data_IF_406073317033
#
_entry.id   IF_406073317033
#
_cell.length_a   1.000
_cell.length_b   1.000
_cell.length_c   1.000
_cell.angle_alpha   90.00
_cell.angle_beta   90.00
_cell.angle_gamma   90.00
#
_symmetry.space_group_name_H-M   'P 1'
#
loop_
_entity.id
_entity.type
_entity.pdbx_description
1 polymer ?
#
# COMPACT_ATOMS: atom_id res chain seq x y z
N UNK A 1 39.36 -82.55 -32.25
CA UNK A 1 39.24 -82.26 -30.80
C UNK A 1 40.38 -81.14 -31.30
N UNK A 2 39.60 -79.78 -31.04
CA UNK A 2 40.25 -78.74 -30.90
C UNK A 2 40.31 -77.85 -32.00
N UNK A 3 39.34 -76.32 -31.98
CA UNK A 3 39.76 -75.43 -31.38
C UNK A 3 39.11 -73.93 -31.58
N UNK A 4 38.39 -73.61 -30.42
CA UNK A 4 38.53 -71.80 -30.19
C UNK A 4 37.37 -71.44 -31.57
N UNK A 5 36.26 -70.47 -30.69
CA UNK A 5 35.89 -69.37 -30.45
C UNK A 5 36.56 -68.17 -29.67
N UNK A 6 36.97 -67.20 -29.74
CA UNK A 6 37.18 -66.22 -28.19
C UNK A 6 36.04 -65.44 -28.40
N UNK A 7 35.39 -64.34 -27.23
CA UNK A 7 34.30 -63.73 -27.04
C UNK A 7 35.35 -62.10 -27.18
N UNK A 8 35.15 -61.64 -28.12
CA UNK A 8 34.95 -60.16 -28.69
C UNK A 8 34.87 -58.98 -27.38
N UNK A 9 35.04 -58.52 -26.71
CA UNK A 9 34.86 -57.53 -25.65
C UNK A 9 34.42 -56.35 -26.44
N UNK A 10 33.34 -56.13 -26.30
CA UNK A 10 32.78 -55.02 -26.67
C UNK A 10 33.24 -53.63 -25.23
N UNK A 11 33.98 -53.02 -25.36
CA UNK A 11 33.69 -51.48 -24.58
C UNK A 11 32.31 -51.15 -23.96
N UNK A 12 32.14 -50.47 -22.44
CA UNK A 12 30.96 -49.95 -21.91
C UNK A 12 30.92 -48.61 -22.71
N UNK A 13 29.31 -48.27 -22.81
CA UNK A 13 29.48 -46.91 -23.24
C UNK A 13 29.55 -45.94 -22.42
N UNK A 14 29.59 -46.31 -21.01
CA UNK A 14 29.15 -45.21 -20.00
C UNK A 14 29.90 -43.95 -19.74
N UNK A 15 31.62 -44.11 -20.37
CA UNK A 15 32.16 -43.31 -20.39
C UNK A 15 31.68 -41.66 -21.56
N UNK A 16 31.00 -42.30 -22.68
CA UNK A 16 30.65 -41.43 -23.24
C UNK A 16 29.06 -40.33 -23.53
N UNK A 17 28.40 -41.02 -22.50
CA UNK A 17 27.55 -40.01 -22.29
C UNK A 17 27.81 -39.00 -20.80
N UNK A 18 28.82 -39.46 -20.10
CA UNK A 18 28.98 -38.25 -19.10
C UNK A 18 30.05 -37.40 -20.00
N UNK A 19 30.63 -37.15 -20.74
CA UNK A 19 31.08 -36.18 -21.44
C UNK A 19 30.25 -35.40 -22.18
N UNK A 20 28.87 -36.33 -22.96
CA UNK A 20 28.38 -35.58 -23.69
C UNK A 20 26.97 -34.93 -22.50
N UNK A 21 27.10 -34.96 -21.43
CA UNK A 21 26.23 -34.16 -20.51
C UNK A 21 27.13 -33.39 -20.50
N UNK A 22 28.10 -33.61 -19.95
CA UNK A 22 29.24 -32.23 -19.23
C UNK A 22 28.93 -31.06 -20.41
N UNK A 23 29.25 -31.95 -21.81
CA UNK A 23 29.28 -30.41 -22.80
C UNK A 23 28.02 -30.01 -23.07
N UNK A 24 26.80 -30.54 -22.50
CA UNK A 24 25.07 -29.80 -23.32
C UNK A 24 24.44 -29.12 -22.07
N UNK A 25 24.79 -29.84 -20.99
CA UNK A 25 24.10 -28.98 -19.47
C UNK A 25 24.92 -27.55 -19.63
N UNK A 26 26.00 -27.00 -19.93
CA UNK A 26 25.88 -25.81 -19.95
C UNK A 26 24.77 -24.63 -20.80
N UNK A 27 24.71 -25.58 -21.60
CA UNK A 27 23.71 -24.91 -22.97
C UNK A 27 22.35 -24.45 -22.50
N UNK A 28 21.87 -25.81 -21.82
CA UNK A 28 20.46 -26.52 -21.51
C UNK A 28 20.28 -25.35 -20.67
N UNK A 29 20.88 -25.16 -19.29
CA UNK A 29 21.03 -24.08 -18.26
C UNK A 29 21.12 -22.60 -18.40
N UNK A 30 21.73 -22.14 -19.65
CA UNK A 30 21.82 -21.11 -20.23
C UNK A 30 20.18 -20.65 -21.08
N UNK A 31 20.09 -21.38 -21.88
CA UNK A 31 18.74 -21.28 -22.35
C UNK A 31 17.40 -21.30 -21.25
N UNK A 32 17.67 -22.33 -20.30
CA UNK A 32 16.59 -22.27 -19.45
C UNK A 32 16.48 -21.16 -18.45
N UNK A 33 17.48 -20.52 -18.57
CA UNK A 33 17.45 -18.80 -17.53
C UNK A 33 17.36 -17.89 -18.42
N UNK A 34 17.55 -17.59 -19.70
CA UNK A 34 17.15 -16.91 -20.89
C UNK A 34 15.71 -17.27 -21.18
N UNK A 35 14.89 -18.42 -21.24
CA UNK A 35 13.49 -18.57 -21.10
C UNK A 35 13.17 -18.09 -19.88
N UNK A 36 13.56 -18.25 -18.53
CA UNK A 36 12.66 -17.59 -17.44
C UNK A 36 12.88 -16.09 -17.39
N UNK A 37 14.36 -15.66 -17.80
CA UNK A 37 13.95 -14.39 -17.97
C UNK A 37 13.32 -12.68 -18.61
N UNK A 38 13.07 -14.48 -19.78
CA UNK A 38 11.88 -14.05 -20.56
C UNK A 38 10.94 -13.52 -20.28
N UNK A 39 10.25 -14.82 -20.10
CA UNK A 39 9.21 -15.16 -19.31
C UNK A 39 8.52 -14.14 -18.08
N UNK A 40 9.57 -13.98 -16.90
CA UNK A 40 9.45 -13.28 -16.05
C UNK A 40 9.24 -11.70 -16.48
N UNK A 41 9.95 -11.14 -18.08
CA UNK A 41 10.38 -9.73 -18.54
C UNK A 41 8.86 -9.67 -18.87
N UNK A 42 8.76 -10.59 -19.80
CA UNK A 42 6.83 -10.55 -20.36
C UNK A 42 5.98 -10.38 -19.26
N UNK A 43 6.06 -11.40 -18.49
CA UNK A 43 4.67 -11.09 -17.11
C UNK A 43 4.89 -9.62 -16.69
N UNK A 44 6.47 -9.37 -16.33
CA UNK A 44 6.07 -8.23 -15.60
C UNK A 44 5.83 -6.47 -16.31
N UNK A 45 6.34 -6.97 -17.76
CA UNK A 45 5.63 -6.06 -18.82
C UNK A 45 4.25 -6.04 -18.87
N UNK A 46 3.48 -6.95 -18.60
CA UNK A 46 2.31 -7.18 -19.01
C UNK A 46 1.39 -6.29 -18.02
N UNK A 47 1.80 -7.06 -16.57
CA UNK A 47 1.66 -6.70 -15.41
C UNK A 47 1.58 -4.79 -15.20
N UNK A 48 2.42 -4.28 -16.01
CA UNK A 48 2.80 -2.48 -16.25
C UNK A 48 2.26 -2.10 -16.99
N UNK A 49 1.50 -3.02 -18.19
CA UNK A 49 0.89 -2.17 -19.14
C UNK A 49 -0.48 -1.21 -18.91
N UNK A 50 -1.07 -1.80 -17.55
CA UNK A 50 -2.27 -0.85 -17.35
C UNK A 50 -1.74 0.47 -16.82
N UNK A 51 -0.31 0.47 -16.85
CA UNK A 51 -0.02 2.14 -16.51
C UNK A 51 0.51 3.13 -17.30
N UNK A 52 -0.14 4.09 -17.18
CA UNK A 52 0.75 5.09 -18.35
C UNK A 52 1.92 5.85 -17.79
N UNK A 53 1.52 6.10 -16.29
CA UNK A 53 2.58 7.01 -15.92
C UNK A 53 3.12 6.82 -14.19
N UNK A 54 4.47 6.53 -13.83
CA UNK A 54 4.74 6.90 -12.47
C UNK A 54 5.27 8.12 -12.44
N UNK A 55 4.23 8.44 -11.46
CA UNK A 55 4.85 10.01 -11.10
C UNK A 55 6.01 10.27 -10.34
N UNK A 56 5.78 9.40 -9.02
CA UNK A 56 7.49 9.09 -7.92
C UNK A 56 7.89 7.69 -8.05
N UNK A 57 8.86 7.20 -8.22
CA UNK A 57 9.42 5.93 -8.69
C UNK A 57 9.76 5.69 -7.28
N UNK A 58 9.75 4.02 -6.57
CA UNK A 58 10.12 3.93 -5.34
C UNK A 58 11.70 4.45 -4.92
N UNK A 59 12.55 4.36 -6.04
CA UNK A 59 14.05 4.71 -6.05
C UNK A 59 14.10 6.20 -6.00
N UNK A 60 13.33 6.90 -6.07
CA UNK A 60 12.62 8.57 -6.44
C UNK A 60 12.81 9.27 -4.76
N UNK A 61 13.47 10.37 -4.27
CA UNK A 61 13.76 10.82 -3.01
C UNK A 61 12.90 12.45 -3.41
N UNK A 62 11.37 12.75 -2.68
CA UNK A 62 11.06 13.93 -2.63
C UNK A 62 10.91 14.57 -1.65
N UNK A 63 11.82 15.16 -1.73
CA UNK A 63 12.32 16.33 -0.66
C UNK A 63 13.25 17.75 -0.88
N UNK A 64 12.82 18.56 0.08
CA UNK A 64 12.28 18.85 1.34
C UNK A 64 10.79 19.01 1.01
N UNK A 65 10.41 19.71 -0.51
CA UNK A 65 9.42 20.05 -0.40
C UNK A 65 8.24 18.95 -1.63
N UNK A 66 7.03 18.84 -1.18
CA UNK A 66 5.84 18.42 -1.74
C UNK A 66 6.28 18.15 -3.43
N UNK A 67 6.23 17.30 -4.00
CA UNK A 67 5.82 16.95 -5.54
C UNK A 67 4.70 17.35 -5.87
N UNK A 68 3.81 18.22 -6.58
CA UNK A 68 2.35 18.63 -7.12
C UNK A 68 1.97 18.19 -8.39
N UNK A 69 1.38 17.76 -8.66
CA UNK A 69 0.74 17.23 -9.94
C UNK A 69 -1.34 17.88 -9.67
N UNK A 70 -1.17 19.39 -10.36
CA UNK A 70 -2.08 19.62 -10.18
C UNK A 70 -3.33 19.53 -11.17
N UNK A 71 -4.50 19.20 -10.72
CA UNK A 71 -5.60 18.61 -11.42
C UNK A 71 -6.70 19.27 -11.21
N UNK A 72 -7.62 19.29 -12.24
CA UNK A 72 -9.16 20.33 -11.90
C UNK A 72 -9.61 19.76 -11.01
N UNK A 73 -10.30 20.52 -10.10
CA UNK A 73 -11.30 20.34 -9.46
C UNK A 73 -12.43 19.66 -9.71
N UNK A 74 -13.02 18.84 -9.34
CA UNK A 74 -14.30 18.07 -9.78
C UNK A 74 -15.79 19.02 -8.94
N UNK A 75 -16.74 18.74 -9.72
CA UNK A 75 -17.99 19.66 -9.21
C UNK A 75 -18.83 18.78 -7.65
N UNK A 76 -18.11 18.07 -7.31
CA UNK A 76 -18.32 17.80 -5.61
C UNK A 76 -18.43 18.15 -4.95
N UNK A 77 -17.20 19.49 -4.89
CA UNK A 77 -17.23 20.81 -3.40
C UNK A 77 -18.11 21.24 -3.72
N UNK A 78 -18.94 21.85 -5.18
CA UNK A 78 -20.07 22.50 -4.88
C UNK A 78 -21.39 22.10 -4.52
N UNK A 79 -21.78 20.94 -4.30
CA UNK A 79 -23.06 20.29 -4.02
C UNK A 79 -22.90 19.81 -2.35
N UNK A 80 -21.88 20.50 -2.12
CA UNK A 80 -21.75 20.38 -0.32
C UNK A 80 -21.64 22.04 0.27
N UNK A 81 -21.86 22.46 1.37
CA UNK A 81 -21.77 23.51 2.04
C UNK A 81 -19.98 23.72 2.41
N UNK A 82 -20.04 25.02 1.45
CA UNK A 82 -18.30 24.95 1.77
C UNK A 82 -17.86 25.98 2.60
N UNK A 83 -16.58 25.66 3.14
CA UNK A 83 -15.76 26.35 4.24
C UNK A 83 -14.53 27.04 4.11
N UNK A 84 -15.08 28.45 3.71
CA UNK A 84 -13.66 29.34 3.36
C UNK A 84 -12.50 29.22 3.69
N UNK A 85 -11.38 29.17 3.46
CA UNK A 85 -10.39 28.43 4.13
C UNK A 85 -9.80 27.16 4.14
N UNK A 86 -10.92 26.52 3.68
CA UNK A 86 -10.68 24.85 3.77
C UNK A 86 -10.98 24.36 2.39
N UNK A 87 -12.40 24.46 1.96
CA UNK A 87 -12.94 23.66 1.06
C UNK A 87 -11.79 23.80 -0.35
N UNK A 88 -11.16 22.18 -1.03
CA UNK A 88 -10.69 22.19 -2.02
C UNK A 88 -11.07 23.60 -3.24
N UNK A 89 -10.31 24.40 -3.38
CA UNK A 89 -10.31 25.78 -4.53
C UNK A 89 -8.81 25.59 -5.45
N UNK A 90 -7.90 24.55 -4.89
CA UNK A 90 -6.46 24.13 -6.07
C UNK A 90 -6.50 22.20 -5.66
N UNK A 91 -7.13 22.09 -6.66
CA UNK A 91 -7.06 20.10 -6.87
C UNK A 91 -5.91 19.27 -7.23
N UNK A 92 -5.34 18.27 -6.67
CA UNK A 92 -3.97 18.14 -7.02
C UNK A 92 -3.65 16.70 -6.34
N UNK A 93 -2.76 16.41 -6.61
CA UNK A 93 -2.00 15.22 -6.01
C UNK A 93 -0.96 15.65 -5.02
N UNK A 94 -0.06 15.17 -4.26
CA UNK A 94 1.26 15.26 -3.82
C UNK A 94 1.67 14.43 -3.23
N UNK A 95 3.17 14.09 -3.61
CA UNK A 95 4.22 13.53 -3.03
C UNK A 95 5.41 13.84 -1.91
N UNK A 96 5.66 13.54 -0.45
CA UNK A 96 6.84 13.59 -0.43
C UNK A 96 7.48 12.74 0.48
N UNK A 97 8.57 12.79 0.69
CA UNK A 97 9.28 11.68 1.27
C UNK A 97 10.52 12.50 2.76
N UNK A 98 10.62 12.37 3.69
CA UNK A 98 11.05 12.73 4.52
C UNK A 98 10.40 13.47 5.93
N UNK A 99 8.90 13.75 5.54
CA UNK A 99 8.29 14.17 6.88
C UNK A 99 8.40 12.90 7.49
N UNK A 100 8.02 11.90 7.56
CA UNK A 100 8.59 10.64 8.33
C UNK A 100 9.63 9.76 7.92
N UNK A 101 10.34 9.47 8.99
CA UNK A 101 11.50 9.10 8.74
C UNK A 101 11.00 7.39 8.41
N UNK A 102 12.12 6.71 8.39
CA UNK A 102 11.96 5.12 8.23
C UNK A 102 11.71 4.12 9.52
N UNK A 103 12.26 4.83 10.68
CA UNK A 103 12.16 4.72 11.65
C UNK A 103 10.81 4.62 12.41
N UNK A 104 10.00 5.86 12.19
CA UNK A 104 9.04 6.38 12.49
C UNK A 104 7.49 5.30 11.47
N UNK A 105 7.88 5.37 10.01
CA UNK A 105 7.53 4.31 9.16
C UNK A 105 7.48 2.56 9.84
N UNK A 106 8.18 2.23 10.24
CA UNK A 106 9.19 0.85 10.86
C UNK A 106 8.03 0.86 12.36
N UNK A 107 8.14 2.00 13.33
CA UNK A 107 7.47 1.85 14.21
C UNK A 107 6.32 1.63 14.02
N UNK A 108 5.39 2.59 13.49
CA UNK A 108 4.11 2.58 13.30
C UNK A 108 3.44 0.88 12.42
N UNK A 109 4.22 0.71 11.44
CA UNK A 109 4.43 -0.71 11.13
C UNK A 109 4.26 -1.68 12.12
N UNK A 110 4.95 -1.90 13.11
CA UNK A 110 5.08 -2.79 14.05
C UNK A 110 3.62 -2.47 15.10
N UNK A 111 3.43 -1.16 15.11
CA UNK A 111 2.00 -1.18 15.94
C UNK A 111 1.12 -1.86 14.82
N UNK A 112 1.01 -1.79 13.48
CA UNK A 112 -0.16 -2.23 13.06
C UNK A 112 -0.26 -3.63 13.15
N UNK A 113 1.24 -4.64 13.27
CA UNK A 113 1.57 -5.78 12.94
C UNK A 113 1.12 -6.13 14.40
N UNK A 114 1.18 -5.38 15.05
CA UNK A 114 0.85 -6.14 17.01
C UNK A 114 -1.35 -6.10 16.92
N UNK A 115 -1.60 -4.85 16.83
CA UNK A 115 -2.96 -4.93 16.66
C UNK A 115 -3.36 -5.78 15.95
N UNK A 116 -3.12 -6.15 14.29
CA UNK A 116 -3.69 -7.11 13.69
C UNK A 116 -2.97 -8.43 13.71
N UNK A 117 -2.17 -8.89 14.60
CA UNK A 117 -1.96 -10.35 15.11
C UNK A 117 -3.21 -10.81 16.19
N UNK A 118 -3.72 -10.08 16.86
CA UNK A 118 -5.41 -10.11 17.48
C UNK A 118 -6.51 -10.71 16.59
N UNK A 119 -6.55 -10.22 15.74
CA UNK A 119 -7.46 -10.79 14.70
C UNK A 119 -6.98 -10.26 13.07
N UNK A 120 -7.64 -10.99 12.07
CA UNK A 120 -7.51 -10.34 11.21
C UNK A 120 -8.29 -11.14 10.53
N UNK A 121 -8.79 -10.66 8.62
CA UNK A 121 -9.77 -11.29 8.03
C UNK A 121 -9.19 -12.18 7.22
N UNK A 122 -10.27 -13.64 7.13
CA UNK A 122 -10.41 -14.66 6.31
C UNK A 122 -9.35 -14.45 4.88
N UNK A 123 -9.36 -13.20 4.62
CA UNK A 123 -9.16 -12.44 2.92
C UNK A 123 -8.18 -11.62 3.31
N UNK A 124 -7.48 -11.30 2.00
CA UNK A 124 -6.29 -10.48 1.72
C UNK A 124 -5.89 -9.19 2.69
N UNK A 125 -7.16 -8.50 2.70
CA UNK A 125 -6.99 -7.26 3.32
C UNK A 125 -7.60 -7.43 4.81
N UNK A 126 -6.88 -6.44 5.83
CA UNK A 126 -7.42 -6.71 7.01
C UNK A 126 -6.75 -4.81 7.21
N UNK A 127 -8.33 -4.48 8.12
CA UNK A 127 -7.78 -2.96 8.51
C UNK A 127 -8.11 -3.22 10.66
N UNK A 128 -6.96 -1.84 10.95
CA UNK A 128 -7.33 -1.32 12.13
C UNK A 128 -7.47 -0.01 12.02
N UNK A 129 -8.91 0.58 12.79
CA UNK A 129 -8.76 1.79 13.12
C UNK A 129 -8.77 2.00 14.85
N UNK A 130 -7.35 2.75 14.77
CA UNK A 130 -7.36 2.90 16.37
C UNK A 130 -8.48 3.99 16.80
N UNK A 131 -9.14 5.01 15.94
CA UNK A 131 -10.13 5.82 16.66
C UNK A 131 -11.56 4.98 16.90
N UNK A 132 -12.19 4.31 16.05
CA UNK A 132 -12.98 3.78 16.41
C UNK A 132 -13.29 2.59 17.24
N UNK A 133 -11.77 1.93 17.31
CA UNK A 133 -11.30 0.20 17.63
C UNK A 133 -11.79 -0.63 16.72
N UNK A 134 -12.51 -0.16 15.57
CA UNK A 134 -12.48 -1.01 14.07
C UNK A 134 -11.55 -2.00 14.22
N UNK A 135 -11.42 -3.49 14.17
CA UNK A 135 -10.34 -4.55 14.14
C UNK A 135 -11.05 -5.32 12.91
N UNK A 136 -10.49 -6.11 12.07
CA UNK A 136 -11.18 -7.12 10.64
C UNK A 136 -10.89 -8.71 11.71
N UNK A 137 -11.85 -9.17 11.89
CA UNK A 137 -12.01 -10.72 12.31
C UNK A 137 -12.70 -11.66 11.57
N UNK A 138 -12.24 -12.41 10.62
CA UNK A 138 -13.03 -13.31 10.07
C UNK A 138 -13.45 -13.01 9.20
N UNK A 139 -15.15 -12.66 9.38
CA UNK A 139 -15.70 -11.85 8.12
C UNK A 139 -16.31 -10.61 8.17
N UNK A 140 -16.19 -10.27 9.51
CA UNK A 140 -17.15 -9.20 10.20
C UNK A 140 -15.64 -8.12 11.13
N UNK A 141 -15.93 -7.13 11.86
CA UNK A 141 -15.37 -6.42 11.96
C UNK A 141 -15.82 -5.98 13.70
N UNK A 142 -14.80 -6.55 14.64
CA UNK A 142 -14.73 -6.15 16.36
C UNK A 142 -13.97 -4.50 16.44
N UNK A 143 -15.06 -4.09 17.99
CA UNK A 143 -14.03 -3.06 18.55
C UNK A 143 -12.93 -3.80 19.52
N UNK A 144 -11.72 -3.97 19.25
CA UNK A 144 -10.48 -4.08 19.45
C UNK A 144 -10.23 -4.25 20.96
N UNK A 145 -11.37 -2.33 21.44
CA UNK A 145 -10.77 -2.14 22.93
C UNK A 145 -11.76 -2.73 23.49
N UNK A 146 -12.94 -3.40 23.03
CA UNK A 146 -14.07 -3.85 23.67
C UNK A 146 -13.98 -5.42 23.93
N UNK A 147 -13.42 -6.12 22.51
CA UNK A 147 -12.97 -7.75 22.54
C UNK A 147 -12.14 -7.61 23.20
N UNK A 148 -10.86 -7.38 23.23
CA UNK A 148 -9.43 -7.26 23.51
C UNK A 148 -8.80 -6.58 25.02
N UNK A 149 -10.24 -6.04 25.53
CA UNK A 149 -9.76 -4.82 26.87
C UNK A 149 -8.80 -5.02 27.71
N UNK A 150 -8.61 -6.11 28.22
CA UNK A 150 -7.77 -6.66 29.14
C UNK A 150 -6.72 -6.81 28.88
N UNK A 151 -6.05 -6.99 27.51
CA UNK A 151 -5.15 -6.99 26.52
C UNK A 151 -4.63 -5.96 25.93
N UNK A 152 -5.25 -4.86 25.75
CA UNK A 152 -4.86 -3.70 25.13
C UNK A 152 -3.48 -2.80 25.46
N UNK A 153 -3.23 -2.77 26.96
CA UNK A 153 -2.47 -1.72 26.98
C UNK A 153 -0.85 -2.84 27.29
N UNK A 154 -1.07 -4.70 26.64
CA UNK A 154 0.08 -5.67 26.15
C UNK A 154 0.55 -5.00 24.69
N UNK A 155 -0.91 -4.50 24.04
CA UNK A 155 -0.65 -4.64 22.62
C UNK A 155 -0.29 -3.32 22.08
N UNK A 156 -0.28 -2.15 22.57
CA UNK A 156 -0.48 -0.92 22.27
C UNK A 156 0.20 -0.04 23.60
N UNK A 157 1.39 0.97 23.34
CA UNK A 157 1.46 1.94 24.73
C UNK A 157 1.50 3.13 24.23
N UNK A 158 1.26 3.50 25.40
CA UNK A 158 1.28 5.47 25.36
C UNK A 158 2.05 5.64 24.58
N UNK A 159 3.34 5.32 23.84
CA UNK A 159 4.69 6.06 22.86
C UNK A 159 4.06 5.90 21.57
N UNK A 160 3.29 4.89 21.01
CA UNK A 160 2.76 4.11 19.85
C UNK A 160 1.53 5.20 19.33
N UNK A 161 0.87 5.78 20.38
CA UNK A 161 -0.41 6.88 20.21
C UNK A 161 0.12 8.03 20.24
N UNK A 162 1.09 8.29 20.83
CA UNK A 162 2.12 9.51 20.62
C UNK A 162 2.35 9.91 19.53
N UNK A 163 3.14 8.82 18.94
CA UNK A 163 4.52 8.81 17.53
C UNK A 163 2.74 8.98 16.20
N UNK A 164 2.16 8.30 16.52
CA UNK A 164 0.68 7.96 15.35
C UNK A 164 0.30 9.61 15.57
N UNK A 165 -0.22 10.61 16.73
CA UNK A 165 -0.77 11.61 16.76
C UNK A 165 0.25 12.80 16.31
N UNK A 166 1.51 12.52 16.59
CA UNK A 166 2.45 13.71 16.18
C UNK A 166 3.35 13.40 14.52
N UNK A 167 2.90 11.82 14.08
CA UNK A 167 2.47 11.91 12.60
C UNK A 167 1.80 12.53 12.06
N UNK A 168 0.28 12.41 12.39
CA UNK A 168 -0.71 12.77 12.10
C UNK A 168 -1.19 14.31 12.13
N UNK A 169 -0.25 15.06 12.73
CA UNK A 169 -0.16 16.24 12.93
C UNK A 169 0.30 16.83 11.94
N UNK A 170 2.08 16.50 11.69
CA UNK A 170 2.78 16.99 10.49
C UNK A 170 1.83 16.33 9.07
N UNK A 171 1.35 15.53 8.68
CA UNK A 171 0.46 15.07 7.72
C UNK A 171 -0.98 16.57 7.63
N UNK A 172 -1.36 16.93 8.39
CA UNK A 172 -2.13 17.74 8.55
C UNK A 172 -1.63 19.04 8.18
N UNK A 173 -0.66 19.34 8.65
CA UNK A 173 0.36 20.47 8.46
C UNK A 173 0.74 20.82 7.07
N UNK A 174 1.59 19.43 7.07
CA UNK A 174 2.13 19.32 5.41
C UNK A 174 0.90 19.39 4.02
N UNK A 175 -0.54 18.91 4.41
CA UNK A 175 -1.53 19.03 3.43
C UNK A 175 -1.69 20.49 3.47
N UNK A 176 -2.26 21.14 4.55
CA UNK A 176 -2.65 22.81 4.76
C UNK A 176 -1.63 23.46 3.77
N UNK A 177 -0.31 23.15 3.95
CA UNK A 177 0.57 24.26 4.01
C UNK A 177 0.46 23.86 1.43
N UNK A 178 0.48 23.03 1.50
CA UNK A 178 0.64 22.51 0.22
C UNK A 178 -0.85 22.76 -0.55
N UNK A 179 -1.40 23.04 -0.15
CA UNK A 179 -3.08 23.16 -0.80
C UNK A 179 -3.14 24.86 -0.58
N UNK A 180 -2.97 25.67 0.19
CA UNK A 180 -2.50 26.81 0.69
C UNK A 180 -3.87 27.16 1.42
N UNK A 181 -3.72 26.16 2.79
CA UNK A 181 -5.05 26.11 3.39
C UNK A 181 -5.21 26.61 4.64
N UNK A 182 -6.21 26.87 5.72
CA UNK A 182 -6.01 27.25 6.88
C UNK A 182 -6.00 25.75 7.55
N UNK A 183 -5.17 25.77 8.32
CA UNK A 183 -4.86 24.61 9.18
C UNK A 183 -5.76 23.91 10.22
N UNK A 184 -6.35 25.62 10.47
CA UNK A 184 -7.40 25.30 11.91
C UNK A 184 -8.62 24.70 11.53
N UNK A 185 -8.46 25.06 9.83
CA UNK A 185 -10.63 24.67 9.61
C UNK A 185 -10.16 23.56 9.14
N UNK A 186 -8.99 22.87 8.67
CA UNK A 186 -8.69 21.39 8.53
C UNK A 186 -9.03 20.35 9.60
N UNK A 187 -9.82 19.41 9.65
CA UNK A 187 -10.13 18.55 10.39
C UNK A 187 -9.08 16.76 10.40
N UNK A 188 -9.41 16.63 11.36
CA UNK A 188 -8.81 15.12 11.28
C UNK A 188 -10.90 14.24 11.02
N UNK A 189 -10.91 13.24 10.39
CA UNK A 189 -12.29 12.74 9.82
C UNK A 189 -12.18 11.21 10.11
N UNK A 190 -13.13 10.62 10.10
CA UNK A 190 -13.30 8.54 9.63
C UNK A 190 -13.46 8.37 8.71
N UNK A 191 -13.51 7.34 7.85
CA UNK A 191 -12.43 6.14 8.45
C UNK A 191 -11.25 7.35 8.75
N UNK A 192 -9.97 6.52 9.69
CA UNK A 192 -8.55 6.75 9.46
C UNK A 192 -8.15 5.55 10.31
N UNK A 193 -7.30 4.62 9.32
CA UNK A 193 -7.00 3.36 9.80
C UNK A 193 -5.57 2.64 8.68
N UNK A 194 -5.09 1.93 9.98
CA UNK A 194 -3.89 0.81 9.10
C UNK A 194 -4.61 -0.41 8.55
N UNK A 195 -3.46 -0.18 7.05
CA UNK A 195 -4.37 -1.30 6.29
C UNK A 195 -3.15 -2.51 6.24
N UNK A 196 -3.53 -3.72 6.58
CA UNK A 196 -2.27 -5.08 5.87
C UNK A 196 -3.10 -5.68 4.44
N UNK A 197 -2.64 -5.28 3.54
CA UNK A 197 -3.16 -6.58 2.40
C UNK A 197 -2.02 -7.24 2.02
N UNK A 198 -2.59 -8.30 1.55
CA UNK A 198 -1.39 -9.32 0.77
C UNK A 198 -2.33 -10.12 -0.62
N UNK A 199 -1.78 -11.54 -0.64
CA UNK A 199 -2.25 -11.78 -2.33
C UNK A 199 -3.36 -13.43 -1.76
N UNK A 200 -3.81 -12.88 -0.37
CA UNK A 200 -4.63 -14.29 -0.10
C UNK A 200 -6.20 -13.51 -0.51
N UNK A 201 -6.99 -14.19 -1.49
CA UNK A 201 -8.00 -14.18 -2.16
C UNK A 201 -8.83 -13.66 -1.14
N UNK A 202 -9.95 -12.63 -1.90
CA UNK A 202 -11.17 -12.72 -0.82
C UNK A 202 -12.22 -13.27 -0.41
N UNK A 203 -12.63 -13.76 0.61
CA UNK A 203 -13.94 -14.10 1.05
C UNK A 203 -15.46 -13.50 1.20
N UNK A 204 -14.93 -12.25 1.86
CA UNK A 204 -15.95 -10.86 1.93
C UNK A 204 -15.97 -9.81 1.17
N UNK A 205 -16.81 -9.35 0.63
CA UNK A 205 -16.63 -8.10 -0.06
C UNK A 205 -15.67 -6.44 0.73
N UNK A 206 -15.68 -7.36 2.09
CA UNK A 206 -14.73 -6.30 3.08
C UNK A 206 -13.06 -6.53 2.10
N UNK A 207 -12.73 -7.15 2.00
CA UNK A 207 -11.68 -8.11 1.63
C UNK A 207 -11.11 -7.65 -0.13
N UNK A 208 -12.48 -7.25 -0.56
CA UNK A 208 -12.18 -6.75 -2.41
C UNK A 208 -11.43 -4.76 -2.40
N UNK A 209 -10.39 -4.83 -1.53
CA UNK A 209 -9.80 -3.78 -1.35
C UNK A 209 -8.79 -2.91 -3.19
N UNK A 210 -9.55 -3.62 -4.52
CA UNK A 210 -9.17 -2.92 -5.70
C UNK A 210 -10.16 -2.68 -6.42
N UNK A 211 -11.18 -2.24 -5.77
CA UNK A 211 -12.71 -1.70 -6.39
C UNK A 211 -12.07 -0.09 -6.51
N UNK A 212 -12.28 0.41 -7.99
CA UNK A 212 -12.13 2.23 -8.05
C UNK A 212 -12.96 2.85 -7.31
N UNK A 213 -12.80 3.50 -6.69
CA UNK A 213 -13.51 4.67 -5.68
C UNK A 213 -13.18 6.08 -5.77
N UNK A 214 -13.68 6.91 -5.17
CA UNK A 214 -13.77 8.20 -5.40
C UNK A 214 -13.91 8.48 -3.51
N UNK A 215 -13.02 8.56 -2.79
CA UNK A 215 -13.32 9.32 -1.41
C UNK A 215 -14.14 10.32 -0.85
N UNK A 216 -14.67 10.67 -1.40
CA UNK A 216 -15.88 12.19 -1.06
C UNK A 216 -17.19 11.42 -1.47
N UNK A 217 -16.97 10.98 -2.52
CA UNK A 217 -18.75 9.93 -2.94
C UNK A 217 -18.71 8.73 -2.22
N UNK A 218 -17.47 8.30 -1.54
CA UNK A 218 -17.33 6.70 -0.92
C UNK A 218 -17.47 7.36 0.93
N UNK A 219 -17.23 8.21 1.45
CA UNK A 219 -17.16 8.44 2.51
C UNK A 219 -18.17 10.15 3.26
N UNK A 220 -18.59 10.74 1.79
CA UNK A 220 -19.20 12.16 2.13
C UNK A 220 -18.16 13.69 2.82
N UNK A 221 -17.79 12.58 3.85
CA UNK A 221 -16.98 13.75 4.86
C UNK A 221 -15.52 14.24 4.27
N UNK A 222 -15.39 13.27 3.63
CA UNK A 222 -13.20 13.88 3.05
C UNK A 222 -12.84 14.49 2.26
N UNK A 223 -12.58 15.56 2.24
CA UNK A 223 -12.03 16.63 2.10
C UNK A 223 -10.83 16.52 1.16
N UNK A 224 -9.57 16.00 1.92
CA UNK A 224 -8.03 15.68 1.64
C UNK A 224 -8.50 14.32 1.71
N UNK A 225 -7.41 13.13 1.27
CA UNK A 225 -7.26 12.30 1.98
C UNK A 225 -5.38 11.68 1.94
N UNK A 226 -4.80 11.18 2.39
CA UNK A 226 -3.48 10.85 2.86
C UNK A 226 -3.13 9.43 2.70
N UNK A 227 -2.13 8.48 2.14
CA UNK A 227 -1.46 7.66 2.66
C UNK A 227 -0.30 7.57 2.86
N UNK A 228 0.09 7.35 4.14
CA UNK A 228 1.41 7.15 4.53
C UNK A 228 1.61 5.85 4.36
N UNK A 229 2.72 5.39 3.52
CA UNK A 229 3.65 3.88 3.45
C UNK A 229 4.31 3.43 4.14
N UNK A 230 4.31 2.23 5.18
CA UNK A 230 5.27 1.58 6.46
C UNK A 230 5.83 0.26 5.40
N UNK A 231 5.96 -0.03 4.25
CA UNK A 231 6.44 -1.15 3.42
C UNK A 231 7.08 -0.84 2.14
N UNK A 232 7.98 -1.12 1.54
CA UNK A 232 8.79 -0.65 -0.10
C UNK A 232 7.97 -1.24 -1.54
N UNK A 233 7.65 -0.79 -2.20
CA UNK A 233 7.43 -1.52 -3.00
C UNK A 233 8.63 -2.53 -3.90
N UNK A 234 8.32 -3.25 -4.42
CA UNK A 234 9.23 -4.08 -5.17
C UNK A 234 10.18 -4.79 -4.25
N UNK A 235 10.33 -4.66 -2.65
CA UNK A 235 11.44 -5.45 -2.15
C UNK A 235 10.16 -5.95 -1.09
N UNK A 236 8.91 -5.46 -0.05
CA UNK A 236 8.21 -6.24 0.99
C UNK A 236 7.09 -6.54 0.14
N UNK A 237 6.66 -6.01 -0.88
CA UNK A 237 5.27 -6.41 -1.78
C UNK A 237 5.79 -5.86 -3.53
N UNK A 238 5.00 -6.68 -4.09
CA UNK A 238 4.62 -7.02 -5.61
C UNK A 238 3.71 -6.80 -5.73
N UNK A 239 2.74 -5.42 -7.23
CA UNK A 239 1.35 -5.26 -7.47
C UNK A 239 1.19 -4.29 -6.34
N UNK A 240 -0.05 -4.18 -5.73
CA UNK A 240 -0.44 -3.23 -4.49
C UNK A 240 -0.17 -1.86 -4.59
N UNK A 241 0.09 -1.87 -5.95
CA UNK A 241 0.26 -0.02 -6.37
C UNK A 241 -0.90 0.88 -6.08
N UNK A 242 -0.56 2.17 -5.91
CA UNK A 242 -2.27 2.80 -5.72
C UNK A 242 -1.95 3.64 -7.21
N UNK A 243 -3.41 3.77 -8.06
CA UNK A 243 -3.62 4.06 -8.94
C UNK A 243 -4.35 5.11 -9.00
N UNK A 244 -3.93 6.16 -9.58
CA UNK A 244 -4.99 7.27 -10.08
C UNK A 244 -5.46 6.96 -11.08
N UNK A 245 -6.76 6.64 -11.64
CA UNK A 245 -7.18 6.43 -12.85
C UNK A 245 -7.88 7.14 -13.50
N UNK A 246 -6.97 8.65 -14.39
CA UNK A 246 -7.24 9.69 -15.16
C UNK A 246 -8.02 9.99 -16.82
N UNK A 247 -8.61 10.00 -16.86
CA UNK A 247 -9.29 10.22 -18.28
C UNK A 247 -8.02 9.58 -19.80
N UNK A 248 -7.03 10.26 -19.85
CA UNK A 248 -6.11 10.25 -20.41
C UNK A 248 -5.03 8.90 -20.19
N UNK A 249 -4.79 8.27 -18.87
CA UNK A 249 -4.07 7.36 -18.59
C UNK A 249 -4.18 6.76 -16.66
N UNK A 250 -3.80 5.62 -16.75
CA UNK A 250 -3.43 5.30 -15.56
C UNK A 250 -2.06 6.37 -14.93
N UNK A 251 -1.92 6.23 -13.96
CA UNK A 251 -0.94 6.91 -12.76
C UNK A 251 -1.08 6.70 -11.57
N UNK A 252 0.37 6.35 -11.22
CA UNK A 252 0.49 5.55 -9.91
C UNK A 252 1.85 6.54 -8.98
N UNK A 253 2.02 6.58 -7.96
CA UNK A 253 2.79 6.56 -7.14
C UNK A 253 4.04 5.10 -5.73
N UNK A 254 4.80 5.34 -6.54
CA UNK A 254 5.08 3.72 -5.87
C UNK A 254 5.82 3.67 -4.10
N UNK A 255 5.01 2.81 -3.63
CA UNK A 255 5.11 2.95 -2.34
C UNK A 255 6.61 2.89 -1.11
N UNK A 256 6.81 3.85 -0.91
CA UNK A 256 8.40 3.47 0.22
C UNK A 256 7.96 3.77 1.33
N UNK A 257 8.10 2.99 2.08
CA UNK A 257 8.36 2.98 3.88
C UNK A 257 8.33 4.71 4.29
N UNK A 258 8.04 5.19 4.56
CA UNK A 258 7.69 6.68 5.44
C UNK A 258 7.20 7.64 3.82
N UNK A 259 6.69 7.10 2.85
CA UNK A 259 6.50 8.64 2.29
C UNK A 259 5.18 8.76 2.07
N UNK A 260 4.85 10.30 1.91
CA UNK A 260 3.26 10.17 2.13
C UNK A 260 2.98 10.47 0.66
N UNK A 261 2.01 10.35 0.30
CA UNK A 261 1.04 10.69 -1.17
C UNK A 261 -0.37 11.40 -0.12
N UNK A 262 -0.51 12.12 -0.72
CA UNK A 262 -1.84 12.95 -0.70
C UNK A 262 -2.99 13.94 -1.91
N UNK A 263 -3.64 13.64 -1.52
CA UNK A 263 -4.75 14.36 -2.61
C UNK A 263 -5.79 15.04 -2.45
N UNK A 264 -6.78 16.04 -2.98
CA UNK A 264 -7.92 15.91 -2.71
C UNK A 264 -9.03 15.25 -2.94
N UNK A 265 -9.92 14.85 -2.04
CA UNK A 265 -10.78 13.70 -2.07
C UNK A 265 -11.93 13.34 -2.96
N UNK A 266 -12.50 14.42 -3.95
CA UNK A 266 -12.97 14.37 -4.90
C UNK A 266 -12.63 13.56 -6.44
N UNK A 267 -14.06 13.81 -7.01
CA UNK A 267 -13.82 12.98 -8.43
C UNK A 267 -12.49 13.08 -9.35
N UNK A 268 -11.86 14.21 -9.28
CA UNK A 268 -10.56 14.37 -9.81
C UNK A 268 -9.50 13.65 -9.81
N UNK A 269 -9.71 12.65 -8.43
CA UNK A 269 -8.48 11.09 -7.81
C UNK A 269 -9.62 10.24 -7.86
N UNK A 270 -10.14 9.74 -8.77
CA UNK A 270 -10.74 8.40 -9.04
C UNK A 270 -9.45 7.31 -9.02
N UNK A 271 -9.48 6.31 -8.14
CA UNK A 271 -8.29 5.47 -7.73
C UNK A 271 -8.68 4.04 -6.88
N UNK A 272 -7.63 3.67 -7.37
CA UNK A 272 -7.93 2.27 -6.92
C UNK A 272 -6.69 1.47 -6.25
N UNK A 273 -6.02 -0.24 -5.59
CA UNK A 273 -5.06 -0.31 -5.12
C UNK A 273 -5.12 -1.52 -6.61
N UNK A 274 -3.98 -1.94 -6.72
CA UNK A 274 -3.73 -2.63 -7.41
C UNK A 274 -3.32 -4.19 -6.80
N UNK A 275 -4.14 -5.16 -7.37
CA UNK A 275 -4.03 -6.58 -6.14
C UNK A 275 -2.32 -6.77 -5.86
N UNK A 276 -2.38 -7.25 -4.40
CA UNK A 276 -0.56 -7.61 -4.20
C UNK A 276 -0.41 -9.11 -4.93
N UNK A 277 0.29 -8.96 -5.73
CA UNK A 277 0.59 -10.23 -5.98
C UNK A 277 1.55 -11.25 -5.42
N UNK A 278 2.65 -10.34 -4.74
CA UNK A 278 3.49 -11.55 -3.46
C UNK A 278 3.85 -10.31 -2.52
N UNK A 279 4.17 -10.50 -1.42
CA UNK A 279 5.02 -10.09 0.22
C UNK A 279 3.00 -9.52 0.52
N UNK A 280 3.55 -8.53 1.37
CA UNK A 280 2.27 -7.81 1.96
C UNK A 280 2.60 -6.11 2.19
N UNK A 281 1.80 -5.36 1.87
CA UNK A 281 1.44 -3.69 2.08
C UNK A 281 0.94 -3.52 3.21
N UNK A 282 1.40 -2.60 3.86
CA UNK A 282 1.09 -1.88 5.14
C UNK A 282 1.00 -0.43 4.98
N UNK A 283 -0.23 0.19 4.84
CA UNK A 283 -0.22 1.98 4.82
C UNK A 283 -1.19 2.45 6.08
N UNK A 284 -1.17 3.91 6.10
CA UNK A 284 -1.50 4.62 6.80
C UNK A 284 -2.71 5.15 6.09
N UNK A 285 -3.89 5.25 6.31
CA UNK A 285 -4.83 6.43 5.60
C UNK A 285 -5.33 7.14 6.38
N UNK A 286 -4.79 8.35 6.53
CA UNK A 286 -5.44 9.59 7.24
C UNK A 286 -5.83 10.91 6.40
N UNK A 287 -7.46 10.82 6.83
CA UNK A 287 -8.58 11.67 5.92
C UNK A 287 -8.33 13.05 6.72
N UNK A 288 -9.16 13.91 5.88
CA UNK A 288 -9.24 15.23 7.05
C UNK A 288 -11.06 15.61 6.06
N UNK A 289 -11.49 16.46 6.79
CA UNK A 289 -12.73 17.08 6.50
C UNK A 289 -12.37 18.68 6.68
N UNK A 290 -13.21 19.72 6.13
CA UNK A 290 -13.31 20.99 6.70
C UNK A 290 -14.55 21.14 7.14
N UNK A 291 -15.45 19.90 7.24
CA UNK A 291 -16.85 20.15 8.30
C UNK A 291 -16.18 19.65 9.57
N UNK A 292 -15.89 20.70 10.64
CA UNK A 292 -16.26 20.83 12.26
C UNK A 292 -17.37 19.65 12.67
N UNK A 293 -18.93 19.49 11.79
CA UNK A 293 -19.06 18.29 12.34
C UNK A 293 -18.71 16.80 12.62
N UNK A 294 -17.86 16.55 11.31
CA UNK A 294 -17.17 15.69 11.04
C UNK A 294 -16.00 15.20 11.59
N UNK A 295 -15.54 16.30 12.41
CA UNK A 295 -14.50 16.22 13.21
C UNK A 295 -14.40 15.25 14.17
N UNK A 296 -12.91 14.45 14.13
CA UNK A 296 -12.66 13.73 15.35
C UNK A 296 -11.63 13.82 16.38
N UNK A 297 -11.98 13.37 17.82
CA UNK A 297 -9.98 13.40 18.00
C UNK A 297 -9.29 12.24 17.85
N UNK A 298 -7.64 12.96 17.74
CA UNK A 298 -6.92 11.89 17.89
C UNK A 298 -7.15 10.45 19.11
N UNK A 299 -6.65 9.65 18.79
CA UNK A 299 -6.78 8.49 20.04
C UNK A 299 -6.01 8.27 20.95
N UNK A 300 -6.48 8.26 21.80
CA UNK A 300 -5.65 7.74 23.09
C UNK A 300 -6.02 6.35 24.32
N UNK A 301 -4.67 5.96 24.37
CA UNK A 301 -4.49 4.92 25.23
C UNK A 301 -5.77 5.18 26.88
N UNK A 302 -5.79 6.27 27.03
CA UNK A 302 -6.83 6.86 28.20
C UNK A 302 -8.43 6.93 28.16
N UNK A 303 -8.48 7.12 26.99
CA UNK A 303 -9.81 7.28 26.07
C UNK A 303 -10.16 5.96 25.30
N UNK A 304 -9.62 4.74 25.22
CA UNK A 304 -9.97 3.37 25.18
C UNK A 304 -10.42 2.65 25.57
#
# INVERSE_FOLDING_TARGET
>A
MGWHIAPNRQKCPETELHLAWLQTAPGLLLVTLLACGTSLWLYLSTADADITETLVGRGELVSPQPRVFAVPCSEDYDQHKRFPGCTPQKCGRAVTDGLVSREEAQALRRLAERGLALAGSEGGASILDLHSGALSMGKQFVNIYRYFGDQIGEVFTQEDFRLYRDVRRRIQDTIAQTFGLDVSLLFLTKPTFFSRINSTEAKTQHDEYWHPHIDKVTYGSFDYTSLLYLTDYGTDFTGGRFIFMDKDGNRTVEPRAGRLSFFSSGSENLHRVERVAWGTRFAITVSFTCDPAHAIADPSLAAV
#
